data_IF_097633396728
#
_entry.id   IF_097633396728
#
_cell.length_a   1.000
_cell.length_b   1.000
_cell.length_c   1.000
_cell.angle_alpha   90.00
_cell.angle_beta   90.00
_cell.angle_gamma   90.00
#
_symmetry.space_group_name_H-M   'P 1'
#
loop_
_entity.id
_entity.type
_entity.pdbx_description
1 polymer ?
#
# COMPACT_ATOMS: atom_id res chain seq x y z
N UNK A 1 11.52 -4.82 -9.53
CA UNK A 1 10.03 -5.53 -8.88
C UNK A 1 9.34 -5.41 -9.94
N UNK A 2 8.67 -6.65 -9.94
CA UNK A 2 7.76 -6.59 -10.93
C UNK A 2 6.27 -5.35 -10.09
N UNK A 3 5.23 -5.25 -11.22
CA UNK A 3 3.93 -4.89 -10.28
C UNK A 3 3.20 -5.94 -9.42
N UNK A 4 3.46 -7.06 -10.06
CA UNK A 4 2.90 -8.18 -8.73
C UNK A 4 3.38 -8.37 -7.81
N UNK A 5 5.49 -8.15 -7.71
CA UNK A 5 5.60 -8.01 -6.20
C UNK A 5 5.36 -6.69 -5.16
N UNK A 6 5.29 -6.04 -6.11
CA UNK A 6 4.74 -4.69 -5.52
C UNK A 6 3.34 -4.84 -5.10
N UNK A 7 2.17 -5.28 -5.51
CA UNK A 7 0.91 -6.00 -5.25
C UNK A 7 0.83 -6.59 -4.02
N UNK A 8 1.97 -7.40 -3.66
CA UNK A 8 1.75 -8.50 -2.50
C UNK A 8 2.52 -7.63 -1.32
N UNK A 9 3.24 -6.92 -1.45
CA UNK A 9 3.72 -6.13 -0.42
C UNK A 9 2.72 -5.39 0.22
N UNK A 10 1.68 -4.68 -1.16
CA UNK A 10 0.86 -3.77 -0.13
C UNK A 10 -0.11 -4.42 0.53
N UNK A 11 -0.53 -5.62 0.11
CA UNK A 11 -1.31 -6.85 0.72
C UNK A 11 -0.66 -7.33 1.91
N UNK A 12 0.74 -7.72 2.19
CA UNK A 12 1.17 -8.29 3.31
C UNK A 12 1.19 -6.69 4.58
N UNK A 13 1.38 -5.04 4.16
CA UNK A 13 1.12 -4.19 5.00
C UNK A 13 -0.41 -4.11 5.25
N UNK A 14 -1.45 -4.61 4.01
CA UNK A 14 -2.59 -4.47 4.44
C UNK A 14 -3.08 -5.37 5.91
N UNK A 15 -2.34 -6.72 5.17
CA UNK A 15 -2.80 -8.01 6.28
C UNK A 15 -2.01 -8.08 7.66
N UNK A 16 -1.07 -6.94 7.69
CA UNK A 16 -0.27 -6.53 8.78
C UNK A 16 -1.34 -5.50 10.04
N UNK A 17 -2.01 -4.46 9.37
CA UNK A 17 -2.27 -3.34 9.52
C UNK A 17 -3.85 -3.78 10.10
N UNK A 18 -4.54 -4.43 9.15
CA UNK A 18 -6.12 -4.96 9.50
C UNK A 18 -6.18 -6.92 8.70
N UNK A 19 -5.55 -7.83 10.10
CA UNK A 19 -5.43 -8.93 9.81
C UNK A 19 -7.23 -9.38 9.81
N UNK A 20 -7.82 -8.93 10.35
CA UNK A 20 -9.45 -9.33 10.06
C UNK A 20 -9.96 -9.06 9.38
N UNK A 21 -9.82 -8.40 8.35
CA UNK A 21 -9.85 -7.51 6.82
C UNK A 21 -9.38 -8.83 5.87
N UNK A 22 -10.75 -8.88 4.23
CA UNK A 22 -10.32 -9.82 3.24
C UNK A 22 -9.67 -9.15 2.53
N UNK A 23 -8.62 -9.09 2.23
CA UNK A 23 -7.56 -8.43 1.91
C UNK A 23 -7.30 -8.93 0.13
N UNK A 24 -7.74 -10.56 0.30
CA UNK A 24 -7.51 -11.47 -1.12
C UNK A 24 -8.21 -11.20 -2.04
N UNK A 25 -9.51 -10.62 -1.58
CA UNK A 25 -10.34 -10.06 -2.77
C UNK A 25 -10.78 -8.85 -3.37
N UNK A 26 -9.77 -8.00 -3.28
CA UNK A 26 -9.27 -6.67 -3.24
C UNK A 26 -9.56 -6.25 -4.74
N UNK A 27 -10.32 -5.56 -5.23
CA UNK A 27 -10.77 -5.23 -6.30
C UNK A 27 -9.85 -3.50 -7.04
N UNK A 28 -8.50 -3.73 -7.94
CA UNK A 28 -7.92 -2.58 -8.41
C UNK A 28 -8.41 -1.43 -8.36
N UNK A 29 -9.26 -1.28 -8.84
CA UNK A 29 -9.71 0.46 -9.39
C UNK A 29 -10.96 0.96 -8.14
N UNK A 30 -11.38 -0.05 -7.28
CA UNK A 30 -11.93 0.62 -6.29
C UNK A 30 -11.06 0.95 -5.01
N UNK A 31 -11.77 1.61 -4.37
CA UNK A 31 -11.00 2.40 -3.12
C UNK A 31 -10.74 1.24 -2.28
N UNK A 32 -9.18 1.22 -1.27
CA UNK A 32 -8.98 0.22 -0.29
C UNK A 32 -10.56 0.69 0.99
N UNK A 33 -10.04 1.58 0.88
CA UNK A 33 -11.38 2.25 2.33
C UNK A 33 -12.63 1.78 2.41
N UNK A 34 -13.44 1.30 0.62
CA UNK A 34 -14.67 1.48 0.37
C UNK A 34 -14.68 -0.40 0.59
N UNK A 35 -13.95 -1.16 0.34
CA UNK A 35 -14.02 -2.59 0.11
C UNK A 35 -13.04 -3.20 1.45
N UNK A 36 -12.51 -2.99 2.32
CA UNK A 36 -12.18 -2.66 3.88
C UNK A 36 -12.47 -1.46 4.27
N UNK A 37 -12.99 -1.93 6.12
CA UNK A 37 -12.81 -1.08 6.78
C UNK A 37 -11.61 -0.40 7.49
N UNK A 38 -10.96 0.23 6.73
CA UNK A 38 -9.70 1.37 6.92
C UNK A 38 -9.91 2.63 7.50
N UNK A 39 -9.83 3.01 8.69
CA UNK A 39 -9.68 4.01 9.54
C UNK A 39 -8.54 4.86 9.10
N UNK A 40 -8.48 5.74 9.59
CA UNK A 40 -7.73 7.11 9.11
C UNK A 40 -5.97 6.40 10.06
N UNK A 41 -6.35 5.62 11.37
CA UNK A 41 -5.24 5.27 11.87
C UNK A 41 -4.08 4.61 10.87
N UNK A 42 -5.02 3.49 10.41
CA UNK A 42 -4.84 2.30 9.52
C UNK A 42 -3.90 2.53 8.47
N UNK A 43 -4.70 3.80 7.62
CA UNK A 43 -3.80 4.62 6.58
C UNK A 43 -2.56 4.92 6.98
N UNK A 44 -2.75 5.80 7.77
CA UNK A 44 -1.36 6.45 8.50
C UNK A 44 -0.50 5.15 8.91
N UNK A 45 -0.40 4.28 9.27
CA UNK A 45 0.25 3.03 9.20
C UNK A 45 0.52 2.23 8.20
N UNK A 46 -0.04 2.35 7.02
CA UNK A 46 0.16 2.06 5.78
C UNK A 46 1.79 3.41 5.46
N UNK A 47 1.26 4.12 5.42
CA UNK A 47 2.27 4.73 4.77
C UNK A 47 3.50 4.96 5.64
N UNK A 48 3.47 4.76 7.27
CA UNK A 48 4.66 4.41 8.23
C UNK A 48 5.74 3.18 7.41
N UNK A 49 4.53 2.12 7.36
CA UNK A 49 5.26 1.25 7.11
C UNK A 49 6.04 0.99 5.28
N UNK A 50 5.22 1.67 4.95
CA UNK A 50 6.20 2.07 3.07
C UNK A 50 7.17 2.77 3.33
N UNK A 51 7.13 3.96 4.50
CA UNK A 51 8.07 4.50 4.88
C UNK A 51 9.55 3.41 5.97
N UNK A 52 9.36 3.17 6.67
CA UNK A 52 9.83 2.06 7.36
C UNK A 52 10.76 1.08 6.55
N UNK A 53 9.86 0.10 5.24
CA UNK A 53 10.40 -1.02 4.92
C UNK A 53 11.01 -0.38 3.65
N UNK A 54 10.58 0.48 2.84
CA UNK A 54 11.31 0.84 1.73
C UNK A 54 11.94 2.47 1.58
N UNK A 55 11.59 3.08 2.88
CA UNK A 55 12.35 4.30 2.73
C UNK A 55 11.79 5.37 1.86
N UNK A 56 10.35 5.28 1.86
CA UNK A 56 9.44 5.80 1.22
C UNK A 56 8.45 7.04 1.36
N UNK A 57 8.91 8.40 1.59
CA UNK A 57 7.83 9.24 1.83
C UNK A 57 6.88 9.77 0.86
N UNK A 58 5.52 9.30 1.27
CA UNK A 58 4.25 9.53 0.54
C UNK A 58 4.25 11.06 1.30
N UNK A 59 3.84 11.78 0.82
CA UNK A 59 3.21 13.33 1.17
C UNK A 59 1.88 13.18 0.94
N UNK A 60 0.83 14.11 1.90
CA UNK A 60 -0.71 13.94 1.60
C UNK A 60 -1.31 14.00 1.03
N UNK A 61 -0.46 15.11 -0.20
CA UNK A 61 -0.90 15.52 -1.62
C UNK A 61 -1.17 14.23 -2.53
N UNK A 62 -0.34 13.00 -2.21
CA UNK A 62 -0.45 11.76 -2.73
C UNK A 62 -0.75 10.92 -2.01
N UNK A 63 -2.08 11.06 -1.19
CA UNK A 63 -2.82 9.77 -0.49
C UNK A 63 -3.66 9.57 -1.30
N UNK A 64 -4.08 10.12 -2.26
CA UNK A 64 -5.22 10.40 -3.08
C UNK A 64 -4.97 8.88 -4.07
N UNK A 65 -3.40 8.78 -4.59
CA UNK A 65 -2.74 7.50 -5.03
C UNK A 65 -2.91 6.71 -4.32
N UNK A 66 -2.46 6.58 -2.97
CA UNK A 66 -2.37 5.47 -2.73
C UNK A 66 -4.43 5.03 -2.10
N UNK A 67 -5.41 5.37 -2.23
CA UNK A 67 -6.84 5.39 -2.14
C UNK A 67 -6.84 4.14 -2.84
N UNK A 68 -6.33 3.56 -4.07
CA UNK A 68 -6.81 2.30 -4.78
C UNK A 68 -5.69 1.67 -5.01
N UNK A 69 -5.49 0.03 -5.41
CA UNK A 69 -4.87 -0.78 -5.51
C UNK A 69 -3.97 -0.31 -6.27
N UNK A 70 -4.44 -0.08 -7.73
CA UNK A 70 -3.78 0.02 -8.70
C UNK A 70 -3.41 1.66 -8.68
N UNK A 71 -3.59 2.80 -7.64
CA UNK A 71 -3.19 3.44 -7.54
C UNK A 71 -1.87 3.28 -6.94
N UNK A 72 -1.53 2.41 -5.67
CA UNK A 72 -0.36 2.19 -4.75
C UNK A 72 0.64 1.42 -5.73
N UNK A 73 0.40 0.71 -6.40
CA UNK A 73 0.85 -0.13 -7.45
C UNK A 73 1.60 0.83 -8.47
N UNK A 74 0.64 1.62 -9.07
CA UNK A 74 1.43 2.56 -9.91
C UNK A 74 2.56 3.29 -9.40
N UNK A 75 2.48 3.53 -8.01
CA UNK A 75 3.15 5.05 -7.48
C UNK A 75 3.85 4.21 -7.11
N UNK A 76 4.35 3.12 -6.35
CA UNK A 76 5.22 2.76 -6.19
C UNK A 76 6.26 1.75 -6.35
N UNK A 77 5.65 0.98 -7.90
CA UNK A 77 6.37 0.38 -8.83
C UNK A 77 7.77 1.21 -9.23
N UNK A 78 7.35 2.48 -9.92
CA UNK A 78 8.71 3.20 -10.13
C UNK A 78 9.91 3.57 -8.59
N UNK A 79 8.91 4.19 -7.77
CA UNK A 79 9.73 4.26 -6.30
C UNK A 79 10.79 2.86 -5.79
N UNK A 80 10.11 1.87 -5.78
CA UNK A 80 10.79 0.58 -5.35
C UNK A 80 11.69 0.12 -6.86
N UNK A 81 11.44 0.00 -7.74
CA UNK A 81 12.24 -0.66 -8.82
C UNK A 81 13.80 -0.23 -8.60
N UNK A 82 14.16 0.99 -7.82
CA UNK A 82 15.90 0.91 -7.55
C UNK A 82 16.26 1.04 -6.18
N UNK A 83 15.00 0.63 -5.79
CA UNK A 83 15.01 0.29 -3.95
C UNK A 83 14.93 -1.17 -3.50
N UNK A 84 16.31 -2.13 -2.92
CA UNK A 84 16.13 -3.55 -2.23
C UNK A 84 15.47 -3.45 -0.96
N UNK A 85 14.33 -4.11 -0.73
CA UNK A 85 14.24 -4.25 0.38
C UNK A 85 14.81 -3.95 1.86
N UNK A 86 14.95 -3.29 2.73
CA UNK A 86 15.63 -2.78 3.72
C UNK A 86 15.98 -3.90 4.55
N UNK A 87 17.25 -4.33 4.43
CA UNK A 87 17.35 -5.73 5.16
C UNK A 87 18.07 -5.32 6.67
#
# INVERSE_FOLDING_TARGET
MTIEDVRQIILNILADIAPDEDISSIDDNTKLRDQIDLDSMDFLDIVMELRKRFNIEVPEKDYEHLATMAGCVSYLTPLLKDRPLAS
#
